data_IF_913295757536
#
_entry.id   IF_913295757536
#
_cell.length_a   1.000
_cell.length_b   1.000
_cell.length_c   1.000
_cell.angle_alpha   90.00
_cell.angle_beta   90.00
_cell.angle_gamma   90.00
#
_symmetry.space_group_name_H-M   'P 1'
#
loop_
_entity.id
_entity.type
_entity.pdbx_description
1 polymer ?
#
# COMPACT_ATOMS: atom_id res chain seq x y z
N UNK A 1 9.81 -14.14 -8.38
CA UNK A 1 9.93 -12.91 -8.45
C UNK A 1 9.18 -11.79 -8.09
N UNK A 2 8.19 -12.70 -7.11
CA UNK A 2 7.67 -11.70 -6.20
C UNK A 2 8.37 -12.09 -4.48
N UNK A 3 8.38 -11.05 -3.67
CA UNK A 3 8.47 -11.76 -2.21
C UNK A 3 6.95 -12.33 -1.62
N UNK A 4 6.20 -11.45 -1.69
CA UNK A 4 4.66 -11.79 -1.20
C UNK A 4 3.81 -10.96 -2.21
N UNK A 5 2.42 -11.77 -2.33
CA UNK A 5 1.70 -11.41 -3.44
C UNK A 5 0.66 -12.06 -2.75
N UNK A 6 -0.77 -10.85 -2.94
CA UNK A 6 -2.19 -11.01 -2.20
C UNK A 6 -3.27 -10.84 -3.16
N UNK A 7 -4.28 -11.69 -3.19
CA UNK A 7 -5.34 -11.79 -4.38
C UNK A 7 -6.51 -11.44 -3.43
N UNK A 8 -7.26 -10.73 -3.69
CA UNK A 8 -8.96 -10.57 -3.11
C UNK A 8 -9.59 -10.49 -4.57
N UNK A 9 -10.36 -11.74 -4.40
CA UNK A 9 -11.61 -12.02 -5.37
C UNK A 9 -13.01 -11.74 -4.85
N UNK A 10 -13.81 -11.31 -5.93
CA UNK A 10 -15.15 -10.83 -5.00
C UNK A 10 -15.95 -11.95 -6.44
N UNK A 11 -16.64 -12.46 -6.07
CA UNK A 11 -17.38 -13.84 -6.72
C UNK A 11 -17.87 -14.82 -6.05
N UNK A 12 -18.95 -15.23 -6.91
CA UNK A 12 -20.03 -16.47 -6.16
C UNK A 12 -20.43 -16.12 -5.05
N UNK A 13 -21.19 -14.80 -4.59
CA UNK A 13 -21.94 -14.07 -3.86
C UNK A 13 -20.64 -13.87 -2.29
N UNK A 14 -19.32 -13.99 -2.61
CA UNK A 14 -18.21 -13.99 -1.43
C UNK A 14 -17.25 -13.40 -1.89
N UNK A 15 -16.72 -12.66 -0.65
CA UNK A 15 -14.67 -11.75 -1.22
C UNK A 15 -13.81 -13.20 -0.74
N UNK A 16 -13.31 -13.16 -1.26
CA UNK A 16 -12.04 -14.55 -1.15
C UNK A 16 -10.85 -13.92 -1.00
N UNK A 17 -9.49 -14.04 -0.19
CA UNK A 17 -8.81 -13.84 -0.07
C UNK A 17 -7.50 -14.75 0.21
N UNK A 18 -6.35 -15.12 -0.28
CA UNK A 18 -5.66 -15.45 -0.46
C UNK A 18 -4.22 -14.61 -0.17
N UNK A 19 -3.13 -15.11 0.04
CA UNK A 19 -1.52 -14.65 0.19
C UNK A 19 -0.95 -15.68 -0.21
N UNK A 20 0.35 -15.51 -0.95
CA UNK A 20 1.46 -16.37 -1.18
C UNK A 20 2.60 -15.71 -0.66
N UNK A 21 3.58 -16.28 -0.15
CA UNK A 21 4.72 -16.37 0.23
C UNK A 21 6.01 -16.94 -0.30
N UNK A 22 7.02 -16.01 -0.72
CA UNK A 22 7.74 -16.86 -1.48
C UNK A 22 7.13 -17.94 -2.83
N UNK A 23 6.15 -17.50 -3.31
CA UNK A 23 5.17 -18.24 -4.26
C UNK A 23 4.32 -19.44 -3.59
N UNK A 24 4.42 -19.63 -2.37
CA UNK A 24 3.70 -20.58 -1.58
C UNK A 24 2.63 -20.00 -1.42
N UNK A 25 1.32 -20.64 -1.50
CA UNK A 25 -0.35 -20.44 -1.28
C UNK A 25 -0.19 -20.79 0.39
N UNK A 26 -0.52 -19.63 1.36
CA UNK A 26 -0.95 -19.88 2.86
C UNK A 26 -2.33 -20.66 3.18
N UNK A 27 -2.91 -20.74 1.76
CA UNK A 27 -4.30 -20.76 2.03
C UNK A 27 -5.90 -19.96 1.93
N UNK A 28 -6.73 -20.47 0.67
CA UNK A 28 -7.56 -19.47 0.42
C UNK A 28 -8.84 -19.44 1.54
N UNK A 29 -8.80 -18.28 1.87
CA UNK A 29 -10.07 -17.79 3.23
C UNK A 29 -10.86 -16.81 2.66
N UNK A 30 -12.62 -17.42 2.47
CA UNK A 30 -13.18 -16.71 2.38
C UNK A 30 -13.91 -15.82 3.37
N UNK A 31 -14.64 -14.83 2.96
CA UNK A 31 -14.82 -13.26 3.73
C UNK A 31 -16.02 -13.09 3.55
N UNK A 32 -17.05 -11.95 3.90
CA UNK A 32 -18.00 -11.39 3.72
C UNK A 32 -18.66 -11.63 1.85
N UNK A 33 -20.57 -11.63 2.55
CA UNK A 33 -20.88 -12.02 1.28
C UNK A 33 -20.72 -10.87 0.45
N UNK A 34 -20.98 -10.67 -1.17
CA UNK A 34 -20.94 -9.44 -1.61
C UNK A 34 -21.61 -9.57 -2.70
N UNK A 35 -22.63 -8.48 -3.68
CA UNK A 35 -22.74 -8.71 -4.71
C UNK A 35 -21.88 -8.39 -5.73
N UNK A 36 -20.69 -7.69 -5.22
CA UNK A 36 -19.65 -6.85 -6.12
C UNK A 36 -19.28 -8.34 -6.96
N UNK A 37 -18.38 -7.63 -8.33
CA UNK A 37 -17.29 -8.61 -8.75
C UNK A 37 -16.27 -7.90 -9.06
N UNK A 38 -15.28 -8.60 -9.07
CA UNK A 38 -13.50 -8.41 -9.41
C UNK A 38 -12.57 -8.88 -8.73
N UNK A 39 -11.12 -8.51 -9.09
CA UNK A 39 -9.93 -9.23 -8.53
C UNK A 39 -9.32 -8.08 -8.27
N UNK A 40 -8.53 -8.28 -7.00
CA UNK A 40 -7.58 -7.15 -6.99
C UNK A 40 -6.16 -7.92 -6.54
N UNK A 41 -5.08 -7.20 -7.19
CA UNK A 41 -3.99 -8.21 -6.96
C UNK A 41 -2.90 -7.03 -6.51
N UNK A 42 -2.06 -7.36 -5.54
CA UNK A 42 -1.09 -7.11 -4.96
C UNK A 42 -0.07 -7.75 -4.87
N UNK A 43 1.23 -7.27 -5.38
CA UNK A 43 2.77 -8.14 -5.27
C UNK A 43 3.96 -7.58 -4.88
N UNK A 44 5.11 -7.99 -3.95
CA UNK A 44 6.19 -6.95 -3.92
C UNK A 44 7.29 -7.34 -4.94
N UNK A 45 7.33 -6.76 -5.65
CA UNK A 45 8.51 -7.17 -6.65
C UNK A 45 9.91 -7.74 -5.44
N UNK A 46 11.00 -9.24 -5.84
CA UNK A 46 12.03 -9.40 -5.23
C UNK A 46 13.39 -9.00 -5.35
N UNK A 47 13.61 -8.08 -4.34
CA UNK A 47 15.02 -7.18 -4.46
C UNK A 47 16.28 -7.98 -4.87
N UNK A 48 15.97 -9.79 -4.56
CA UNK A 48 17.33 -10.52 -5.03
C UNK A 48 16.76 -10.79 -6.28
N UNK A 49 16.55 -10.61 -7.02
CA UNK A 49 16.06 -11.10 -8.40
C UNK A 49 15.90 -9.76 -9.25
N UNK A 50 15.63 -8.65 -8.82
CA UNK A 50 15.43 -7.64 -9.92
C UNK A 50 16.93 -6.85 -9.13
N UNK A 51 17.39 -5.74 -10.19
CA UNK A 51 18.57 -4.95 -10.03
C UNK A 51 17.99 -3.07 -9.27
N UNK A 52 17.05 -3.13 -9.29
CA UNK A 52 15.72 -2.19 -9.18
C UNK A 52 14.44 -2.60 -9.04
N UNK A 53 14.17 -1.81 -7.71
CA UNK A 53 12.32 -2.14 -7.40
C UNK A 53 11.38 -0.83 -7.29
N UNK A 54 12.38 0.24 -7.80
CA UNK A 54 11.79 1.82 -7.76
C UNK A 54 11.12 1.48 -9.33
N UNK A 55 9.46 1.64 -9.23
CA UNK A 55 8.51 2.13 -10.84
C UNK A 55 8.59 2.99 -11.36
N UNK A 56 8.61 3.47 -11.82
CA UNK A 56 9.26 4.36 -12.91
C UNK A 56 7.33 4.98 -13.21
N UNK A 57 7.32 6.11 -13.03
CA UNK A 57 5.60 6.75 -13.03
C UNK A 57 5.47 6.77 -14.37
N UNK A 58 6.43 7.73 -15.40
CA UNK A 58 5.82 8.36 -16.48
C UNK A 58 6.03 6.63 -17.49
N UNK A 59 6.71 5.82 -17.07
CA UNK A 59 6.76 4.61 -18.25
C UNK A 59 5.79 3.93 -17.66
N UNK A 60 5.39 3.40 -16.45
CA UNK A 60 3.51 3.01 -16.36
C UNK A 60 2.70 3.45 -16.99
N UNK A 61 2.63 5.07 -16.81
CA UNK A 61 1.37 5.63 -17.06
C UNK A 61 1.08 5.69 -18.75
N UNK A 62 2.32 5.82 -19.41
CA UNK A 62 2.22 6.05 -21.18
C UNK A 62 1.76 4.47 -21.46
N UNK A 63 2.56 3.72 -20.83
CA UNK A 63 2.15 2.17 -21.16
C UNK A 63 0.13 1.87 -21.04
N UNK A 64 -0.15 2.57 -19.70
CA UNK A 64 -1.66 2.17 -19.22
C UNK A 64 -2.53 3.02 -20.79
N UNK A 65 -1.80 4.39 -20.62
CA UNK A 65 -2.53 5.21 -21.86
C UNK A 65 -2.52 4.66 -23.30
N UNK A 66 -1.53 4.08 -23.53
CA UNK A 66 -1.73 3.21 -24.62
C UNK A 66 -2.95 2.04 -24.96
N UNK A 67 -2.93 1.23 -23.89
CA UNK A 67 -4.09 0.73 -23.66
C UNK A 67 -5.68 0.85 -23.79
N UNK A 68 -5.96 2.28 -22.83
CA UNK A 68 -6.77 2.64 -23.19
C UNK A 68 -7.67 3.41 -23.95
N UNK A 69 -6.27 4.18 -24.94
CA UNK A 69 -6.96 4.33 -26.61
C UNK A 69 -7.36 3.27 -27.41
N UNK A 70 -6.47 1.97 -27.24
CA UNK A 70 -6.77 1.07 -27.87
C UNK A 70 -8.64 0.10 -27.49
N UNK A 71 -8.43 0.10 -26.15
CA UNK A 71 -9.32 -0.20 -25.90
C UNK A 71 -11.14 0.71 -25.12
N UNK A 72 -11.34 1.17 -26.51
CA UNK A 72 -12.63 1.72 -26.15
C UNK A 72 -13.90 1.59 -24.87
N UNK A 73 -14.36 2.65 -24.47
CA UNK A 73 -15.05 2.34 -23.63
C UNK A 73 -14.26 1.85 -21.81
N UNK A 74 -12.67 1.52 -21.94
CA UNK A 74 -12.26 1.19 -20.71
C UNK A 74 -11.09 2.27 -20.05
N UNK A 75 -11.38 2.41 -18.75
CA UNK A 75 -11.41 3.45 -17.96
C UNK A 75 -10.16 2.82 -16.93
N UNK A 76 -8.48 3.54 -16.93
CA UNK A 76 -7.89 2.85 -16.32
C UNK A 76 -7.27 4.54 -15.41
N UNK A 77 -7.03 4.16 -14.19
CA UNK A 77 -6.66 5.00 -13.08
C UNK A 77 -5.15 4.58 -12.56
N UNK A 78 -4.59 5.39 -12.74
CA UNK A 78 -3.27 5.41 -11.82
C UNK A 78 -2.86 6.44 -10.76
N UNK A 79 -2.38 5.95 -9.52
CA UNK A 79 -2.43 6.68 -8.25
C UNK A 79 -0.82 5.99 -7.64
N UNK A 80 0.22 7.30 -7.20
CA UNK A 80 1.28 7.01 -6.71
C UNK A 80 0.80 7.62 -5.31
N UNK A 81 1.30 6.11 -4.52
CA UNK A 81 1.12 6.37 -3.08
C UNK A 81 2.23 6.69 -2.25
N UNK A 82 3.80 6.85 -2.60
CA UNK A 82 5.02 7.04 -2.75
C UNK A 82 5.21 8.54 -1.95
N UNK A 83 5.81 8.68 -0.68
CA UNK A 83 5.69 9.81 0.01
C UNK A 83 7.22 10.43 -1.00
N UNK A 84 6.86 11.53 -1.34
CA UNK A 84 7.70 12.55 -2.39
C UNK A 84 8.79 13.21 -1.30
N UNK A 85 9.81 13.44 -1.37
CA UNK A 85 10.67 13.98 -0.72
C UNK A 85 10.53 15.44 -0.14
N UNK A 86 9.60 16.07 -1.12
CA UNK A 86 8.77 17.53 -0.60
C UNK A 86 7.92 17.51 0.49
N UNK A 87 7.35 16.53 0.74
CA UNK A 87 6.47 16.19 1.17
C UNK A 87 6.70 15.98 2.81
N UNK A 88 8.08 15.91 2.83
CA UNK A 88 8.35 15.50 4.45
C UNK A 88 8.80 16.89 5.15
N UNK A 89 8.16 17.95 5.60
CA UNK A 89 8.76 18.89 6.18
C UNK A 89 8.45 18.32 7.89
N UNK A 90 9.99 18.28 8.27
CA UNK A 90 10.24 18.11 9.36
C UNK A 90 9.61 19.26 10.59
N UNK A 91 8.42 19.55 11.09
CA UNK A 91 8.27 20.23 11.73
C UNK A 91 7.29 19.48 13.00
N UNK A 92 7.58 18.96 13.67
CA UNK A 92 7.52 18.92 15.36
C UNK A 92 8.52 18.09 16.15
N UNK A 93 9.73 18.89 16.27
CA UNK A 93 10.32 18.95 17.49
C UNK A 93 9.63 19.44 17.61
N UNK A 94 8.81 19.06 19.29
CA UNK A 94 8.41 19.71 20.43
C UNK A 94 9.25 20.40 21.28
N UNK A 95 10.21 20.87 21.49
CA UNK A 95 11.34 20.93 22.71
C UNK A 95 10.30 21.47 23.93
N UNK A 96 9.89 20.33 24.53
CA UNK A 96 9.24 20.61 26.20
C UNK A 96 9.42 19.15 26.75
N UNK A 97 10.44 19.45 27.45
CA UNK A 97 10.27 18.20 28.51
C UNK A 97 10.13 19.39 29.91
N UNK A 98 8.95 19.11 30.28
CA UNK A 98 8.76 19.79 31.44
C UNK A 98 9.03 19.25 32.50
N UNK A 99 10.09 19.37 33.25
CA UNK A 99 10.79 18.72 34.27
C UNK A 99 9.96 18.44 35.39
N UNK A 100 9.31 17.37 36.22
CA UNK A 100 8.46 17.48 37.13
C UNK A 100 8.52 17.98 38.44
N UNK A 101 7.95 19.13 38.42
CA UNK A 101 8.50 20.08 39.76
C UNK A 101 8.57 19.05 41.10
N UNK A 102 9.91 19.17 41.46
CA UNK A 102 10.31 18.61 42.83
C UNK A 102 8.91 19.13 44.02
N UNK A 103 8.26 18.60 45.24
CA UNK A 103 8.10 18.74 45.79
C UNK A 103 8.53 19.60 46.93
N UNK A 104 9.57 20.12 46.42
CA UNK A 104 9.73 21.72 47.46
C UNK A 104 9.18 22.93 47.16
N UNK A 105 8.77 23.19 46.56
CA UNK A 105 7.84 24.22 45.92
C UNK A 105 6.29 24.27 46.48
N UNK A 106 5.71 22.80 47.07
CA UNK A 106 4.55 23.09 47.26
C UNK A 106 4.36 23.74 48.76
N UNK A 107 5.49 23.68 49.43
CA UNK A 107 5.28 24.27 50.91
C UNK A 107 5.39 25.64 51.25
N UNK A 108 5.15 26.27 50.24
CA UNK A 108 5.26 28.06 50.20
C UNK A 108 4.37 29.06 49.83
N UNK A 109 3.12 28.38 49.65
CA UNK A 109 1.94 29.18 49.30
C UNK A 109 1.11 28.69 50.17
#
# INVERSE_FOLDING_TARGET
>A
LSTRLEVEIKRDGYEWSQVYEKSEPMGLKQGAPTKKTGTTVRFWADPNVFETTEYDFETVARRLQEMAFLNKGLTINLTDQRVSQDEVVDEVVSDVAEAPKSAREKAAE
#
